data_IF_197357799358
#
_entry.id   IF_197357799358
#
_cell.length_a   1.000
_cell.length_b   1.000
_cell.length_c   1.000
_cell.angle_alpha   90.00
_cell.angle_beta   90.00
_cell.angle_gamma   90.00
#
_symmetry.space_group_name_H-M   'P 1'
#
loop_
_entity.id
_entity.type
_entity.pdbx_description
1 polymer ?
#
# COMPACT_ATOMS: atom_id res chain seq x y z
N UNK A 1 9.58 -115.24 -0.98
CA UNK A 1 10.88 -114.88 -0.93
C UNK A 1 11.48 -113.60 -0.68
N UNK A 2 12.52 -113.94 0.07
CA UNK A 2 13.70 -112.52 0.68
C UNK A 2 13.29 -111.73 2.20
N UNK A 3 13.53 -113.07 3.45
CA UNK A 3 13.42 -111.88 4.39
C UNK A 3 14.55 -110.87 4.23
N UNK A 4 14.99 -109.19 3.70
CA UNK A 4 16.44 -108.75 4.04
C UNK A 4 16.29 -108.56 5.68
N UNK A 5 17.68 -109.51 5.93
CA UNK A 5 18.37 -109.14 6.70
C UNK A 5 18.90 -107.42 6.72
N UNK A 6 18.43 -106.98 7.96
CA UNK A 6 18.56 -105.68 8.15
C UNK A 6 19.56 -105.83 9.38
N UNK A 7 21.17 -105.56 9.56
CA UNK A 7 21.86 -105.54 10.63
C UNK A 7 21.86 -104.28 11.37
N UNK A 8 21.78 -104.32 12.43
CA UNK A 8 22.05 -103.57 13.35
C UNK A 8 23.11 -102.59 13.33
N UNK A 9 22.84 -101.27 13.46
CA UNK A 9 24.00 -100.24 12.72
C UNK A 9 25.07 -100.55 13.98
N UNK A 10 26.52 -100.61 13.26
CA UNK A 10 27.70 -100.82 14.34
C UNK A 10 27.68 -99.27 15.30
N UNK A 11 28.53 -99.84 16.35
CA UNK A 11 28.70 -98.94 17.54
C UNK A 11 29.27 -97.74 16.78
N UNK A 12 30.20 -97.61 16.08
CA UNK A 12 30.91 -96.87 15.19
C UNK A 12 29.83 -95.53 14.51
N UNK A 13 29.06 -96.50 13.59
CA UNK A 13 27.70 -95.34 13.32
C UNK A 13 26.75 -94.77 14.09
N UNK A 14 26.69 -95.34 15.67
CA UNK A 14 25.80 -94.95 16.34
C UNK A 14 26.65 -93.65 17.13
N UNK A 15 27.87 -93.95 17.44
CA UNK A 15 28.95 -92.87 17.89
C UNK A 15 29.03 -91.54 17.02
N UNK A 16 29.30 -91.77 15.96
CA UNK A 16 29.07 -90.69 14.66
C UNK A 16 27.79 -89.94 14.63
N UNK A 17 26.75 -90.69 14.46
CA UNK A 17 25.79 -89.81 14.96
C UNK A 17 25.18 -88.67 16.14
N UNK A 18 25.80 -89.88 17.08
CA UNK A 18 25.84 -89.05 18.71
C UNK A 18 26.54 -87.78 18.48
N UNK A 19 27.39 -87.77 17.59
CA UNK A 19 28.41 -86.84 17.76
C UNK A 19 28.20 -85.39 16.79
N UNK A 20 27.81 -85.83 15.73
CA UNK A 20 26.86 -85.25 14.94
C UNK A 20 25.29 -84.56 15.20
N UNK A 21 25.15 -85.24 16.23
CA UNK A 21 23.34 -84.61 16.52
C UNK A 21 23.95 -83.75 17.74
N UNK A 22 25.11 -84.01 18.05
CA UNK A 22 25.61 -82.83 19.41
C UNK A 22 25.83 -81.67 19.04
N UNK A 23 26.53 -81.37 17.57
CA UNK A 23 26.59 -80.38 17.02
C UNK A 23 25.59 -79.60 16.88
N UNK A 24 24.39 -80.15 16.84
CA UNK A 24 23.28 -79.39 16.58
C UNK A 24 22.38 -79.57 17.65
N UNK A 25 22.68 -79.65 18.65
CA UNK A 25 22.31 -79.18 20.19
C UNK A 25 22.67 -77.60 20.23
N UNK A 26 21.70 -76.65 19.81
CA UNK A 26 21.66 -76.07 20.34
C UNK A 26 22.06 -75.70 21.91
N UNK A 27 23.38 -75.48 22.22
CA UNK A 27 23.69 -75.25 23.75
C UNK A 27 22.55 -74.20 24.62
N UNK A 28 22.17 -74.82 25.25
CA UNK A 28 21.54 -73.56 26.10
C UNK A 28 22.40 -72.19 26.38
N UNK A 29 21.80 -71.29 25.21
CA UNK A 29 22.10 -70.05 25.34
C UNK A 29 21.56 -69.43 26.73
N UNK A 30 22.53 -69.29 27.30
CA UNK A 30 21.80 -68.74 28.95
C UNK A 30 20.99 -67.64 28.69
N UNK A 31 19.62 -67.65 28.74
CA UNK A 31 19.18 -66.39 28.76
C UNK A 31 19.62 -65.09 29.29
N UNK A 32 20.97 -64.27 29.32
CA UNK A 32 21.38 -63.51 30.10
C UNK A 32 22.22 -62.64 29.01
N UNK A 33 21.52 -62.44 27.45
CA UNK A 33 21.57 -60.91 27.14
C UNK A 33 20.53 -61.10 26.34
N UNK A 34 19.20 -60.32 27.35
CA UNK A 34 18.74 -59.60 26.79
C UNK A 34 19.37 -58.68 26.07
N UNK A 35 19.37 -58.42 24.77
CA UNK A 35 19.81 -56.81 23.90
C UNK A 35 19.24 -56.22 23.99
N UNK A 36 18.87 -55.16 25.08
CA UNK A 36 18.13 -54.03 24.81
C UNK A 36 18.89 -53.21 23.68
N UNK A 37 17.96 -53.49 22.55
CA UNK A 37 17.72 -52.68 21.45
C UNK A 37 17.23 -51.28 22.19
N UNK A 38 18.37 -50.55 22.23
CA UNK A 38 17.48 -48.70 22.49
C UNK A 38 17.01 -48.08 21.19
N UNK A 39 15.52 -48.67 20.95
CA UNK A 39 14.76 -47.76 20.08
C UNK A 39 15.48 -46.20 20.54
N UNK A 40 15.84 -45.60 19.80
CA UNK A 40 15.93 -44.23 20.16
C UNK A 40 14.97 -43.13 18.78
N UNK A 41 14.12 -43.31 20.03
CA UNK A 41 13.18 -42.39 19.70
C UNK A 41 14.03 -40.55 19.23
N UNK A 42 14.03 -40.79 18.20
CA UNK A 42 14.54 -39.70 17.90
C UNK A 42 13.50 -37.96 18.68
N UNK A 43 14.22 -37.76 20.25
CA UNK A 43 13.63 -37.20 21.05
C UNK A 43 13.17 -35.75 20.78
N UNK A 44 11.76 -35.97 20.30
CA UNK A 44 10.87 -35.07 20.54
C UNK A 44 11.40 -33.40 20.13
N UNK A 45 12.11 -33.38 19.18
CA UNK A 45 12.69 -31.74 19.05
C UNK A 45 12.56 -31.30 17.64
N UNK A 46 11.98 -32.02 16.72
CA UNK A 46 11.48 -31.71 15.42
C UNK A 46 10.19 -31.04 15.15
N UNK A 47 9.14 -31.92 16.20
CA UNK A 47 8.05 -30.95 16.51
C UNK A 47 7.90 -29.95 17.24
N UNK A 48 8.65 -29.71 17.90
CA UNK A 48 8.80 -28.81 18.87
C UNK A 48 9.73 -27.90 18.35
N UNK A 49 10.82 -27.79 17.54
CA UNK A 49 11.68 -26.92 17.24
C UNK A 49 11.22 -25.57 16.89
N UNK A 50 12.14 -24.89 16.93
CA UNK A 50 11.55 -23.35 16.30
C UNK A 50 11.25 -22.86 14.98
N UNK A 51 10.21 -23.20 14.44
CA UNK A 51 10.31 -22.88 12.99
C UNK A 51 10.44 -21.68 12.27
N UNK A 52 11.84 -22.10 12.13
CA UNK A 52 12.55 -20.82 11.31
C UNK A 52 11.59 -20.16 9.78
N UNK A 53 10.83 -18.79 10.14
CA UNK A 53 10.00 -18.10 8.96
C UNK A 53 10.78 -17.68 8.00
N UNK A 54 10.59 -17.58 6.39
CA UNK A 54 11.51 -16.77 5.51
C UNK A 54 11.95 -15.66 5.88
N UNK A 55 13.08 -15.64 5.36
CA UNK A 55 13.97 -14.06 5.70
C UNK A 55 12.89 -12.79 5.06
N UNK A 56 12.63 -11.68 5.92
CA UNK A 56 12.01 -10.94 5.87
C UNK A 56 12.46 -9.85 4.17
N UNK A 57 13.51 -9.86 3.77
CA UNK A 57 14.52 -9.23 3.13
C UNK A 57 14.66 -8.22 3.14
N UNK A 58 14.64 -7.51 4.70
CA UNK A 58 14.96 -6.22 5.26
C UNK A 58 15.81 -5.43 5.05
N UNK A 59 16.49 -4.11 4.92
CA UNK A 59 17.63 -3.26 4.64
C UNK A 59 17.29 -2.31 3.74
N UNK A 60 18.87 -2.02 3.42
CA UNK A 60 18.59 -0.67 2.61
C UNK A 60 18.61 -1.65 0.85
N UNK A 61 17.71 -0.46 0.15
CA UNK A 61 17.41 -0.93 -1.57
C UNK A 61 17.93 -0.19 -2.27
N UNK A 62 18.68 1.13 -1.88
CA UNK A 62 19.28 1.84 -2.38
C UNK A 62 20.41 2.46 -1.95
N UNK A 63 21.83 2.44 -2.33
CA UNK A 63 22.92 2.90 -1.86
C UNK A 63 22.82 4.43 -1.89
N UNK A 64 23.96 4.71 -0.96
CA UNK A 64 24.26 5.99 -1.13
C UNK A 64 24.81 6.67 -2.55
N UNK A 65 24.66 7.89 -3.00
CA UNK A 65 25.06 8.31 -4.15
C UNK A 65 24.08 7.78 -5.41
N UNK A 66 23.62 7.10 -5.04
CA UNK A 66 22.12 6.03 -6.26
C UNK A 66 20.76 7.29 -6.67
N UNK A 67 20.79 7.42 -7.89
CA UNK A 67 19.69 8.19 -8.42
C UNK A 67 18.47 7.26 -8.37
N UNK A 68 17.22 7.94 -7.73
CA UNK A 68 15.96 7.86 -7.74
C UNK A 68 14.83 8.63 -8.04
N UNK A 69 13.30 7.83 -8.38
CA UNK A 69 12.18 8.52 -8.45
C UNK A 69 11.33 8.07 -7.68
N UNK A 70 10.35 9.34 -7.26
CA UNK A 70 9.37 9.38 -6.39
C UNK A 70 8.77 7.85 -6.09
N UNK A 71 8.67 7.93 -5.15
CA UNK A 71 7.83 6.15 -5.06
C UNK A 71 8.81 5.54 -4.37
N UNK A 72 10.05 5.39 -4.82
CA UNK A 72 11.28 4.20 -4.78
C UNK A 72 11.43 3.94 -3.08
N UNK A 73 11.33 2.99 -2.93
CA UNK A 73 12.12 2.26 -1.43
C UNK A 73 13.12 2.41 -1.01
N UNK A 74 13.36 3.23 -0.31
CA UNK A 74 15.17 3.00 0.23
C UNK A 74 15.57 2.32 1.13
N UNK A 75 15.00 2.32 2.03
CA UNK A 75 15.38 1.03 2.96
C UNK A 75 13.90 0.63 3.68
N UNK A 76 13.83 -0.52 4.06
CA UNK A 76 13.05 -1.80 5.08
C UNK A 76 13.22 -2.10 6.44
N UNK A 77 12.53 -1.89 7.14
CA UNK A 77 13.07 -1.62 8.30
C UNK A 77 12.13 -2.46 9.42
N UNK A 78 12.48 -2.77 10.37
CA UNK A 78 11.59 -2.90 11.77
C UNK A 78 11.75 -2.21 12.81
N UNK A 79 11.01 -1.12 13.39
CA UNK A 79 11.43 -0.16 13.76
C UNK A 79 11.95 1.18 13.27
N UNK A 80 12.59 2.23 13.47
CA UNK A 80 12.61 3.30 13.06
C UNK A 80 14.59 3.15 13.32
N UNK A 81 15.03 2.32 12.50
CA UNK A 81 16.88 2.35 12.31
C UNK A 81 17.18 4.00 12.14
N UNK A 82 16.68 3.77 10.70
CA UNK A 82 17.19 5.04 10.09
C UNK A 82 15.83 5.84 9.94
N UNK A 83 15.81 7.73 10.29
CA UNK A 83 14.82 8.37 9.67
C UNK A 83 14.46 9.14 8.35
N UNK A 84 13.37 9.60 7.82
CA UNK A 84 13.03 10.15 7.01
C UNK A 84 13.94 11.69 7.09
N UNK A 85 14.45 11.86 6.28
CA UNK A 85 15.33 13.12 5.92
C UNK A 85 14.82 13.79 5.31
N UNK A 86 15.37 15.18 4.53
CA UNK A 86 15.12 15.77 3.00
C UNK A 86 14.17 14.95 2.27
N UNK A 87 13.31 15.42 1.58
CA UNK A 87 12.81 14.57 0.57
C UNK A 87 12.41 13.35 0.50
N UNK A 88 12.41 12.44 1.65
CA UNK A 88 12.05 10.80 1.83
C UNK A 88 11.08 11.28 3.13
N UNK A 89 9.80 10.18 2.68
CA UNK A 89 8.46 9.89 3.56
C UNK A 89 9.19 8.70 4.05
N UNK A 90 8.11 8.19 5.67
CA UNK A 90 8.22 7.34 6.05
C UNK A 90 6.74 6.54 5.89
N UNK A 91 6.22 5.38 5.49
CA UNK A 91 5.27 4.63 5.81
C UNK A 91 4.77 3.70 7.02
N UNK A 92 3.76 3.51 6.83
CA UNK A 92 3.29 2.82 8.31
C UNK A 92 3.85 1.81 9.28
N UNK A 93 4.43 0.80 8.05
CA UNK A 93 5.54 0.05 8.47
C UNK A 93 7.34 0.31 8.57
N UNK A 94 7.67 1.66 8.76
CA UNK A 94 8.73 2.44 8.71
C UNK A 94 9.39 2.46 7.71
N UNK A 95 8.98 1.56 6.53
CA UNK A 95 9.60 1.34 5.21
C UNK A 95 10.10 3.04 4.46
N UNK A 96 11.31 3.64 4.51
CA UNK A 96 11.41 4.98 3.79
C UNK A 96 11.69 4.69 2.08
N UNK A 97 10.65 5.74 1.60
CA UNK A 97 10.10 6.56 0.57
C UNK A 97 10.89 7.40 -0.29
N UNK A 98 11.45 7.78 -1.52
CA UNK A 98 11.74 8.94 -2.33
C UNK A 98 10.06 9.69 -2.31
N UNK A 99 10.10 11.02 -1.83
CA UNK A 99 9.36 12.02 -2.54
C UNK A 99 9.54 12.48 -3.42
N UNK A 100 11.08 13.07 -3.83
CA UNK A 100 11.22 13.85 -5.00
C UNK A 100 12.38 12.98 -5.62
N UNK A 101 13.15 12.99 -7.02
CA UNK A 101 13.94 12.91 -7.90
C UNK A 101 14.96 13.28 -7.68
N UNK A 102 15.64 12.65 -7.16
CA UNK A 102 17.21 12.96 -7.05
C UNK A 102 18.34 11.60 -6.63
N UNK A 103 19.29 12.20 -5.68
CA UNK A 103 20.31 11.10 -5.03
C UNK A 103 20.22 10.49 -3.87
N UNK A 104 20.18 9.38 -3.43
CA UNK A 104 20.30 9.26 -1.94
C UNK A 104 21.56 9.69 -1.13
N UNK A 105 21.34 10.16 0.16
CA UNK A 105 22.12 10.60 1.32
C UNK A 105 21.46 9.64 2.23
N UNK A 106 22.85 9.28 2.92
CA UNK A 106 22.80 8.69 4.59
C UNK A 106 23.80 9.41 5.41
N UNK A 107 22.50 10.66 6.35
CA UNK A 107 23.63 11.44 7.36
C UNK A 107 22.89 11.56 8.48
N UNK A 108 23.96 12.27 9.48
CA UNK A 108 23.29 12.47 10.62
C UNK A 108 23.05 13.69 10.97
N UNK A 109 22.19 14.42 11.66
CA UNK A 109 21.33 15.78 11.95
C UNK A 109 21.59 15.59 13.08
N UNK A 110 22.62 16.66 14.03
CA UNK A 110 22.63 16.92 15.31
C UNK A 110 22.01 17.96 15.41
N UNK A 111 21.84 18.95 15.00
CA UNK A 111 21.10 19.90 15.32
C UNK A 111 19.39 19.70 15.34
N UNK A 112 18.63 18.90 14.42
CA UNK A 112 17.56 18.17 14.42
C UNK A 112 17.77 17.12 15.62
N UNK A 113 18.78 16.15 15.91
CA UNK A 113 18.17 15.40 17.07
C UNK A 113 20.17 14.43 17.00
N UNK A 114 20.10 14.49 17.95
CA UNK A 114 22.15 14.33 18.13
C UNK A 114 22.02 12.78 18.53
N UNK A 115 21.06 11.68 18.52
CA UNK A 115 21.16 10.20 17.91
C UNK A 115 20.39 9.91 17.06
N UNK A 116 20.14 10.38 15.61
CA UNK A 116 19.32 9.93 15.24
C UNK A 116 20.04 9.93 13.89
N UNK A 117 19.53 8.81 12.78
CA UNK A 117 20.32 8.82 11.79
C UNK A 117 19.28 9.07 10.49
N UNK A 118 19.57 9.40 9.26
CA UNK A 118 18.91 10.21 8.50
C UNK A 118 18.73 9.49 7.50
N UNK A 119 17.90 9.21 6.53
CA UNK A 119 18.30 8.90 5.06
C UNK A 119 16.82 10.18 3.86
N UNK A 120 18.12 10.95 3.29
CA UNK A 120 17.18 12.17 2.46
C UNK A 120 17.60 12.14 1.16
N UNK A 121 17.11 12.99 0.46
CA UNK A 121 17.11 12.65 -1.37
C UNK A 121 17.66 14.46 -1.22
N UNK A 122 19.36 13.93 -2.09
CA UNK A 122 20.01 15.60 -2.43
C UNK A 122 19.19 15.70 -3.85
N UNK A 123 18.82 16.70 -4.61
CA UNK A 123 18.45 17.06 -5.68
C UNK A 123 19.27 17.17 -6.82
N UNK A 124 20.88 17.54 -6.27
CA UNK A 124 21.76 17.42 -7.27
C UNK A 124 22.82 15.96 -6.67
N UNK A 125 23.66 15.68 -7.46
CA UNK A 125 24.81 14.75 -6.63
C UNK A 125 25.67 15.16 -6.23
N UNK A 126 26.38 16.69 -6.48
CA UNK A 126 27.33 17.02 -5.39
C UNK A 126 26.76 17.27 -4.36
N UNK A 127 25.39 17.84 -3.92
CA UNK A 127 25.14 18.10 -2.56
C UNK A 127 24.96 17.21 -1.87
N UNK A 128 25.51 17.55 -0.48
CA UNK A 128 25.66 16.54 0.83
C UNK A 128 24.76 17.41 1.73
N UNK A 129 23.82 16.50 2.58
CA UNK A 129 22.80 16.56 3.47
C UNK A 129 23.86 16.30 5.00
N UNK A 130 23.66 17.16 5.68
CA UNK A 130 22.43 18.31 6.37
C UNK A 130 22.75 19.24 5.74
N UNK A 131 21.54 19.62 5.23
CA UNK A 131 21.70 21.44 4.73
C UNK A 131 21.81 22.54 5.91
N UNK A 132 22.61 23.53 5.87
CA UNK A 132 22.88 24.30 6.87
C UNK A 132 21.96 25.08 7.48
N UNK A 133 21.44 25.36 8.53
CA UNK A 133 20.41 25.84 9.37
C UNK A 133 19.38 27.17 8.62
N UNK A 134 20.35 28.02 8.18
CA UNK A 134 20.25 29.48 7.44
C UNK A 134 20.47 29.04 5.87
N UNK A 135 20.82 28.30 5.23
CA UNK A 135 20.47 28.25 3.80
C UNK A 135 19.11 28.06 3.30
N UNK A 136 18.85 28.77 1.94
CA UNK A 136 17.87 28.65 1.23
C UNK A 136 17.13 26.71 1.30
N UNK A 137 16.15 26.79 1.16
CA UNK A 137 15.51 25.90 0.83
C UNK A 137 15.40 24.79 -0.46
N UNK A 138 15.84 24.30 -0.80
CA UNK A 138 16.05 23.46 -2.48
C UNK A 138 14.89 23.03 -2.83
N UNK A 139 14.09 23.46 -4.01
CA UNK A 139 12.93 22.86 -4.70
C UNK A 139 13.33 22.85 -6.22
N UNK A 140 12.74 21.71 -6.39
CA UNK A 140 11.99 21.64 -8.11
C UNK A 140 10.70 22.05 -8.47
N UNK A 141 11.04 22.82 -9.53
CA UNK A 141 9.51 23.20 -9.99
C UNK A 141 8.27 22.09 -10.53
N UNK A 142 8.74 21.24 -11.07
CA UNK A 142 8.63 19.93 -11.17
C UNK A 142 6.97 19.92 -11.86
N UNK A 143 6.94 21.18 -12.65
CA UNK A 143 6.28 21.17 -14.13
C UNK A 143 6.69 21.37 -15.36
N UNK A 144 6.41 20.78 -15.98
CA UNK A 144 6.90 21.59 -17.78
C UNK A 144 6.08 22.78 -18.78
N UNK A 145 6.47 23.42 -18.93
CA UNK A 145 6.06 24.46 -19.42
C UNK A 145 4.91 24.29 -21.39
N UNK A 146 3.88 24.22 -20.86
CA UNK A 146 3.01 24.06 -22.01
C UNK A 146 2.22 25.07 -22.92
N UNK A 147 2.97 25.39 -24.12
CA UNK A 147 2.34 26.13 -25.17
C UNK A 147 0.49 26.22 -25.41
N UNK A 148 -0.10 26.98 -24.82
CA UNK A 148 -1.39 26.58 -25.06
C UNK A 148 -1.57 26.90 -26.86
N UNK A 149 -2.10 26.31 -27.88
CA UNK A 149 -2.29 26.63 -28.82
C UNK A 149 -3.26 27.78 -28.56
N UNK A 150 -3.40 28.88 -29.88
CA UNK A 150 -3.35 30.23 -30.03
C UNK A 150 -4.80 29.50 -30.99
N UNK A 151 -6.40 29.16 -30.30
CA UNK A 151 -6.90 28.97 -31.53
C UNK A 151 -7.44 30.54 -31.83
N UNK A 152 -7.28 30.58 -32.94
CA UNK A 152 -7.87 31.80 -33.94
C UNK A 152 -8.96 31.71 -34.05
N UNK A 153 -9.83 32.67 -32.92
CA UNK A 153 -11.11 32.76 -33.08
C UNK A 153 -11.14 33.18 -34.54
N UNK A 154 -11.49 32.84 -35.37
CA UNK A 154 -12.14 33.41 -36.97
C UNK A 154 -13.05 34.48 -36.08
N UNK A 155 -12.75 35.51 -36.23
CA UNK A 155 -13.84 36.25 -35.90
C UNK A 155 -14.44 36.38 -37.25
N UNK A 156 -16.13 35.62 -36.88
CA UNK A 156 -17.02 35.46 -38.02
C UNK A 156 -17.37 36.61 -38.24
N UNK A 157 -16.63 37.94 -38.74
CA UNK A 157 -17.61 39.00 -39.46
C UNK A 157 -18.78 38.55 -40.06
N UNK A 158 -19.94 38.32 -39.19
CA UNK A 158 -21.16 38.01 -39.87
C UNK A 158 -21.39 38.86 -41.41
N UNK A 159 -21.95 37.91 -42.26
CA UNK A 159 -22.93 39.06 -43.26
C UNK A 159 -22.77 39.91 -43.78
N UNK A 160 -21.91 40.95 -44.69
CA UNK A 160 -22.49 41.67 -45.21
C UNK A 160 -22.01 41.42 -46.87
N UNK A 161 -22.16 40.97 -47.75
CA UNK A 161 -21.63 40.90 -49.24
C UNK A 161 -22.01 42.51 -49.63
N UNK A 162 -20.77 43.03 -49.79
CA UNK A 162 -20.56 44.03 -50.73
C UNK A 162 -19.15 43.93 -51.61
N UNK A 163 -18.72 43.57 -52.70
CA UNK A 163 -18.07 44.45 -53.93
C UNK A 163 -16.70 44.39 -53.65
N UNK A 164 -16.43 44.10 -54.76
CA UNK A 164 -15.23 44.57 -56.28
C UNK A 164 -13.78 44.15 -55.37
N UNK A 165 -12.94 43.57 -56.00
CA UNK A 165 -11.14 43.63 -56.49
C UNK A 165 -10.08 43.71 -55.82
N UNK A 166 -9.09 43.40 -56.06
CA UNK A 166 -7.90 43.41 -56.21
C UNK A 166 -6.86 43.06 -55.19
N UNK A 167 -6.11 42.21 -55.67
CA UNK A 167 -4.62 42.27 -55.54
C UNK A 167 -3.87 42.89 -54.01
N UNK A 168 -2.90 42.26 -53.50
CA UNK A 168 -1.47 42.42 -53.53
C UNK A 168 -1.07 41.31 -52.39
N UNK A 169 0.48 40.91 -53.16
CA UNK A 169 1.50 40.45 -52.33
C UNK A 169 2.64 41.25 -51.50
N UNK A 170 2.97 41.39 -50.27
CA UNK A 170 4.09 41.69 -49.32
C UNK A 170 3.96 40.66 -48.26
N UNK A 171 4.94 39.88 -48.01
CA UNK A 171 6.09 40.16 -48.06
C UNK A 171 6.65 40.51 -46.51
N UNK A 172 8.02 40.09 -45.70
CA UNK A 172 8.27 40.64 -44.38
C UNK A 172 7.63 41.18 -43.36
N UNK A 173 7.69 40.58 -41.60
CA UNK A 173 8.64 41.60 -41.37
C UNK A 173 8.64 40.88 -39.61
N UNK A 174 10.04 40.15 -39.23
CA UNK A 174 10.27 39.98 -38.06
C UNK A 174 10.01 41.23 -37.07
N UNK A 175 9.09 41.11 -36.14
CA UNK A 175 8.69 42.25 -34.87
C UNK A 175 9.31 41.82 -33.33
N UNK A 176 9.98 42.34 -32.70
CA UNK A 176 10.38 41.85 -31.28
C UNK A 176 8.66 42.14 -30.33
N UNK A 177 8.43 40.65 -30.13
CA UNK A 177 7.39 40.63 -28.78
C UNK A 177 8.32 41.15 -27.34
N UNK A 178 7.94 42.20 -27.14
CA UNK A 178 8.28 42.54 -25.31
C UNK A 178 6.72 41.95 -24.61
N UNK A 179 7.05 41.19 -23.75
CA UNK A 179 6.10 40.75 -22.88
C UNK A 179 4.98 41.84 -22.46
N UNK A 180 3.51 41.65 -22.91
CA UNK A 180 2.52 42.60 -22.48
C UNK A 180 2.34 42.28 -21.16
N UNK A 181 2.11 43.39 -19.94
CA UNK A 181 1.67 43.01 -18.64
C UNK A 181 0.21 42.96 -18.49
N UNK A 182 -0.29 41.74 -17.89
CA UNK A 182 -1.84 41.09 -17.97
C UNK A 182 -1.90 42.25 -16.78
N UNK A 183 -3.41 43.28 -17.36
CA UNK A 183 -4.55 43.59 -16.06
C UNK A 183 -5.28 42.23 -16.38
N UNK A 184 -5.83 41.66 -14.97
CA UNK A 184 -6.67 40.75 -15.32
C UNK A 184 -8.15 41.59 -14.50
N UNK A 185 -9.14 41.08 -16.11
CA UNK A 185 -10.13 41.28 -15.59
C UNK A 185 -11.24 39.99 -15.37
N UNK A 186 -11.82 39.42 -14.25
CA UNK A 186 -12.17 38.12 -13.92
C UNK A 186 -13.28 37.85 -14.82
N UNK A 187 -13.17 36.66 -15.47
CA UNK A 187 -14.13 36.57 -16.52
C UNK A 187 -15.02 35.67 -16.18
N UNK A 188 -16.57 36.54 -16.49
CA UNK A 188 -18.04 36.24 -15.40
C UNK A 188 -18.36 35.22 -16.82
N UNK A 189 -17.78 34.84 -17.62
CA UNK A 189 -18.85 33.94 -18.45
C UNK A 189 -18.49 32.38 -18.48
N UNK A 190 -19.29 31.83 -17.64
CA UNK A 190 -19.34 30.52 -17.00
C UNK A 190 -20.21 30.12 -18.69
N UNK A 191 -19.49 29.11 -19.64
CA UNK A 191 -20.55 28.51 -21.11
C UNK A 191 -21.44 27.56 -20.19
N UNK A 192 -22.75 27.59 -20.45
CA UNK A 192 -23.50 26.46 -20.56
C UNK A 192 -23.07 25.22 -21.61
N UNK A 193 -23.04 24.15 -20.93
CA UNK A 193 -22.91 22.87 -21.79
C UNK A 193 -23.71 22.37 -22.18
N UNK A 194 -24.18 22.54 -23.81
CA UNK A 194 -25.38 21.68 -24.12
C UNK A 194 -24.67 21.10 -24.70
N UNK A 195 -25.66 19.55 -24.28
CA UNK A 195 -25.60 18.20 -24.49
C UNK A 195 -26.05 18.02 -25.38
N UNK A 196 -25.45 17.40 -26.87
CA UNK A 196 -25.97 16.85 -27.91
C UNK A 196 -26.43 15.39 -27.81
N UNK A 197 -27.96 15.14 -27.83
CA UNK A 197 -27.72 13.44 -28.03
C UNK A 197 -28.38 13.41 -29.25
N UNK A 198 -28.30 12.28 -30.04
CA UNK A 198 -28.19 12.43 -31.39
C UNK A 198 -29.74 11.62 -31.33
N UNK A 199 -30.24 12.27 -32.15
CA UNK A 199 -32.23 12.25 -32.47
C UNK A 199 -32.24 10.19 -32.76
N UNK A 200 -33.20 9.65 -32.26
CA UNK A 200 -33.73 8.26 -32.74
C UNK A 200 -35.08 8.89 -33.31
N UNK A 201 -34.85 8.55 -34.93
CA UNK A 201 -36.14 8.88 -35.63
C UNK A 201 -37.54 7.78 -35.16
N UNK A 202 -38.62 8.43 -34.98
CA UNK A 202 -39.77 7.31 -35.14
C UNK A 202 -40.97 8.76 -35.25
N UNK A 203 -41.41 8.80 -36.30
CA UNK A 203 -42.44 9.80 -36.44
C UNK A 203 -43.64 9.71 -35.56
N UNK A 204 -43.49 11.30 -35.41
CA UNK A 204 -45.37 11.51 -34.47
C UNK A 204 -44.96 12.57 -32.75
N UNK A 205 -45.74 13.53 -33.52
CA UNK A 205 -46.04 14.78 -32.36
C UNK A 205 -45.20 15.29 -31.66
N UNK A 206 -44.93 16.60 -31.38
CA UNK A 206 -44.64 17.34 -30.64
C UNK A 206 -45.75 17.60 -29.66
N UNK A 207 -44.84 16.62 -28.23
CA UNK A 207 -46.53 17.26 -27.32
C UNK A 207 -45.28 17.69 -26.09
N UNK A 208 -45.63 19.06 -25.58
CA UNK A 208 -44.75 18.96 -24.74
C UNK A 208 -44.63 18.30 -23.47
N UNK A 209 -44.29 17.63 -22.43
CA UNK A 209 -44.46 17.20 -21.36
C UNK A 209 -43.50 17.54 -20.45
N UNK A 210 -44.50 18.29 -19.13
CA UNK A 210 -44.09 18.78 -17.71
C UNK A 210 -43.19 17.24 -17.02
N UNK A 211 -42.81 16.41 -17.66
CA UNK A 211 -42.02 15.07 -17.43
C UNK A 211 -41.09 15.04 -16.45
N UNK A 212 -41.60 15.28 -14.76
CA UNK A 212 -40.79 14.95 -13.40
C UNK A 212 -40.22 13.02 -14.15
N UNK A 213 -39.39 13.26 -14.57
CA UNK A 213 -38.51 12.01 -14.70
C UNK A 213 -38.91 10.85 -13.28
N UNK A 214 -39.48 9.91 -13.11
CA UNK A 214 -39.59 9.13 -12.05
C UNK A 214 -38.84 8.41 -12.65
N UNK A 215 -37.64 8.02 -11.37
CA UNK A 215 -36.75 6.59 -11.40
C UNK A 215 -37.21 5.49 -10.79
N UNK A 216 -36.62 4.15 -11.53
CA UNK A 216 -36.88 2.87 -10.46
C UNK A 216 -36.38 3.09 -8.91
N UNK A 217 -37.33 1.73 -8.58
CA UNK A 217 -37.05 2.02 -7.27
C UNK A 217 -35.39 1.43 -7.39
N UNK A 218 -34.33 2.29 -6.39
CA UNK A 218 -33.25 1.78 -5.92
C UNK A 218 -32.20 2.79 -7.03
N UNK A 219 -32.61 3.94 -7.67
CA UNK A 219 -32.30 4.09 -8.44
C UNK A 219 -32.07 5.69 -8.07
N UNK A 220 -31.24 6.55 -7.92
CA UNK A 220 -30.98 8.25 -7.10
C UNK A 220 -30.02 8.76 -8.30
N UNK A 221 -30.61 9.96 -8.42
CA UNK A 221 -29.48 10.58 -9.48
C UNK A 221 -28.52 10.51 -8.62
N UNK A 222 -26.95 11.11 -9.38
CA UNK A 222 -25.80 10.76 -8.67
C UNK A 222 -26.54 12.84 -8.43
N UNK A 223 -25.94 12.83 -7.10
CA UNK A 223 -25.71 14.41 -6.76
C UNK A 223 -24.05 14.44 -7.27
N UNK A 224 -24.05 15.68 -7.80
CA UNK A 224 -22.95 16.24 -7.63
C UNK A 224 -21.98 16.26 -6.77
N UNK A 225 -20.34 15.83 -6.71
CA UNK A 225 -19.45 16.00 -5.09
C UNK A 225 -19.65 16.74 -4.70
N UNK A 226 -19.48 18.13 -5.23
CA UNK A 226 -19.33 19.79 -4.61
C UNK A 226 -20.47 19.51 -3.47
N UNK A 227 -21.84 19.09 -4.23
CA UNK A 227 -23.07 18.96 -3.29
C UNK A 227 -23.22 17.94 -2.10
N UNK A 228 -22.68 16.60 -2.30
CA UNK A 228 -22.23 15.94 -1.12
C UNK A 228 -21.59 16.43 -0.11
N UNK A 229 -20.60 17.04 -0.48
CA UNK A 229 -19.88 17.71 0.24
C UNK A 229 -20.19 19.05 1.23
N UNK A 230 -21.21 19.67 1.04
CA UNK A 230 -22.22 20.75 1.66
C UNK A 230 -23.19 20.08 2.47
N UNK A 231 -24.15 17.96 2.48
CA UNK A 231 -24.73 17.85 3.01
C UNK A 231 -25.19 18.48 4.36
N UNK A 232 -23.69 18.38 4.83
CA UNK A 232 -23.57 18.82 6.54
C UNK A 232 -24.30 20.24 6.99
N UNK A 233 -23.99 20.94 5.79
CA UNK A 233 -24.99 22.29 5.75
C UNK A 233 -26.28 22.43 5.69
N UNK A 234 -26.72 21.09 5.09
CA UNK A 234 -28.45 21.37 4.54
C UNK A 234 -28.91 20.55 5.90
N UNK A 235 -28.49 19.70 6.34
CA UNK A 235 -29.08 18.72 7.48
C UNK A 235 -29.50 19.98 8.13
N UNK A 236 -30.71 19.90 8.71
CA UNK A 236 -31.57 20.86 9.66
C UNK A 236 -31.17 20.41 11.33
N UNK A 237 -30.39 19.68 11.16
CA UNK A 237 -29.31 19.21 11.91
C UNK A 237 -27.87 19.10 12.06
N UNK A 238 -27.81 20.46 11.35
CA UNK A 238 -25.90 20.89 11.12
C UNK A 238 -25.36 20.88 12.50
N UNK A 239 -24.73 20.32 12.54
CA UNK A 239 -23.60 20.27 13.81
C UNK A 239 -23.20 21.99 14.47
N UNK A 240 -24.31 21.59 15.08
CA UNK A 240 -23.89 22.58 15.97
C UNK A 240 -22.86 22.57 17.30
N UNK A 241 -21.78 22.96 16.74
CA UNK A 241 -20.85 22.93 17.63
C UNK A 241 -20.96 23.60 18.64
N UNK A 242 -21.18 23.15 19.84
CA UNK A 242 -21.36 23.71 21.15
C UNK A 242 -20.21 24.82 21.70
N UNK A 243 -20.80 26.18 21.73
CA UNK A 243 -19.47 27.17 21.84
C UNK A 243 -18.38 26.92 23.11
N UNK A 244 -17.37 26.90 22.75
CA UNK A 244 -16.31 26.68 24.10
C UNK A 244 -17.09 27.81 25.31
N UNK A 245 -17.06 27.34 26.54
CA UNK A 245 -17.59 27.65 27.52
C UNK A 245 -15.96 28.12 28.71
N UNK A 246 -15.46 29.18 28.93
CA UNK A 246 -14.67 29.75 29.75
C UNK A 246 -14.52 29.38 30.51
N UNK A 247 -13.47 28.81 31.57
CA UNK A 247 -13.38 28.70 33.11
C UNK A 247 -14.06 26.99 33.41
N UNK A 248 -14.31 26.39 32.52
CA UNK A 248 -14.73 25.02 33.09
C UNK A 248 -13.73 24.19 32.94
N UNK A 249 -12.83 24.57 33.99
CA UNK A 249 -11.18 23.40 33.73
C UNK A 249 -11.81 21.50 34.15
N UNK A 250 -13.19 21.49 34.85
CA UNK A 250 -13.43 20.30 34.90
C UNK A 250 -14.87 19.49 34.07
N UNK A 251 -14.74 20.60 32.57
CA UNK A 251 -15.68 19.79 31.85
C UNK A 251 -14.65 18.52 31.05
N UNK A 252 -13.50 18.35 31.23
CA UNK A 252 -12.72 17.30 30.29
C UNK A 252 -12.76 16.00 31.73
N UNK A 253 -12.74 16.31 32.87
CA UNK A 253 -12.94 15.35 34.25
C UNK A 253 -14.08 15.04 33.83
N UNK A 254 -14.96 15.75 33.83
CA UNK A 254 -16.71 14.95 33.86
C UNK A 254 -17.12 14.21 32.32
N UNK A 255 -16.39 14.74 31.27
CA UNK A 255 -16.77 14.28 30.17
C UNK A 255 -15.96 12.67 30.27
N UNK A 256 -14.39 12.34 30.74
CA UNK A 256 -14.15 11.66 31.07
C UNK A 256 -14.52 10.21 31.94
N UNK A 257 -14.90 10.57 32.96
CA UNK A 257 -15.67 10.20 33.77
C UNK A 257 -17.20 9.15 33.47
N UNK A 258 -17.61 10.54 32.86
CA UNK A 258 -19.10 10.39 31.97
C UNK A 258 -18.61 8.79 30.93
N UNK A 259 -17.80 8.93 29.93
CA UNK A 259 -17.05 8.08 29.04
C UNK A 259 -16.83 6.58 29.60
N UNK A 260 -15.92 6.79 30.95
CA UNK A 260 -15.31 5.32 31.35
C UNK A 260 -16.54 5.12 31.88
N UNK A 261 -17.81 5.38 32.94
CA UNK A 261 -19.05 5.13 33.08
C UNK A 261 -20.18 3.77 31.71
N UNK A 262 -20.08 4.87 30.52
CA UNK A 262 -20.86 4.41 29.42
C UNK A 262 -20.07 3.21 28.90
N UNK A 263 -18.72 3.34 29.69
CA UNK A 263 -17.65 2.04 28.64
C UNK A 263 -17.86 0.77 29.48
N UNK A 264 -18.10 1.07 30.68
CA UNK A 264 -19.02 -0.09 31.91
C UNK A 264 -19.92 -0.49 31.61
N UNK A 265 -20.67 0.22 31.25
CA UNK A 265 -22.40 -0.06 31.20
C UNK A 265 -22.05 -0.87 29.55
N UNK A 266 -21.86 -0.10 28.35
CA UNK A 266 -21.48 -1.09 27.23
C UNK A 266 -20.86 -2.19 27.46
N UNK A 267 -20.11 -2.92 28.33
CA UNK A 267 -18.99 -4.10 28.61
C UNK A 267 -19.53 -5.08 29.31
N UNK A 268 -20.72 -4.25 30.11
CA UNK A 268 -21.99 -5.34 30.72
C UNK A 268 -23.08 -5.98 30.13
N UNK A 269 -23.68 -5.02 29.39
CA UNK A 269 -24.47 -5.33 28.71
C UNK A 269 -23.86 -6.35 27.09
N UNK A 270 -22.60 -6.22 26.96
CA UNK A 270 -21.61 -7.43 26.18
C UNK A 270 -21.68 -8.74 26.73
N UNK A 271 -21.32 -8.77 28.37
CA UNK A 271 -21.07 -10.00 29.19
C UNK A 271 -22.83 -10.84 29.12
N UNK A 272 -23.98 -9.91 29.28
CA UNK A 272 -24.85 -10.80 29.61
C UNK A 272 -25.34 -11.65 28.24
N UNK A 273 -24.88 -11.69 26.82
CA UNK A 273 -25.50 -12.26 25.72
C UNK A 273 -24.70 -13.32 26.19
N UNK A 274 -23.63 -13.85 26.73
CA UNK A 274 -22.80 -15.12 27.13
C UNK A 274 -23.29 -16.13 28.26
N UNK A 275 -24.70 -16.26 28.06
CA UNK A 275 -25.49 -17.45 29.21
C UNK A 275 -24.56 -18.83 28.85
N UNK A 276 -24.09 -19.56 29.66
CA UNK A 276 -23.67 -20.83 29.41
C UNK A 276 -25.01 -21.89 29.05
#
# INVERSE_FOLDING_TARGET
>A
MALSNRRAPSCATLNALSDALSAFRLSNFSATQIGRRHASHQAQGRANGAKDGPGKRLGAKKAGGEYVVPGNILFKQRGTLWYPGENAMMGRDHTIHATAPGFVRYYRDPARHPKRKYIGISLNKSHQLPTPPNAITRRKLGMLAYQVPQTITEIDTGDLMTGSELSASASSTKLDAQPSTIREAPNTRRSTVTMFTNPVSTGGQKTALDGSITLRPGYQYRQANWYIGRAAERSAKAMKVKPFQPGDRFAAWRRLNARKAANVERRAMKRGGKKK
#
